data_IF_530078303477
#
_entry.id   IF_530078303477
#
_cell.length_a   1.000
_cell.length_b   1.000
_cell.length_c   1.000
_cell.angle_alpha   90.00
_cell.angle_beta   90.00
_cell.angle_gamma   90.00
#
_symmetry.space_group_name_H-M   'P 1'
#
loop_
_entity.id
_entity.type
_entity.pdbx_description
1 polymer ?
#
# COMPACT_ATOMS: atom_id res chain seq x y z
N UNK A 1 14.51 -8.56 -11.52
CA UNK A 1 14.09 -7.51 -10.50
C UNK A 1 12.29 -7.91 -10.73
N UNK A 2 11.86 -8.17 -9.44
CA UNK A 2 10.50 -9.21 -9.62
C UNK A 2 9.16 -7.89 -9.29
N UNK A 3 8.89 -7.51 -10.61
CA UNK A 3 7.69 -6.96 -10.83
C UNK A 3 6.40 -7.85 -11.15
N UNK A 4 6.04 -8.20 -10.57
CA UNK A 4 4.52 -8.89 -10.72
C UNK A 4 3.48 -7.16 -10.26
N UNK A 5 3.83 -6.56 -10.71
CA UNK A 5 3.05 -5.33 -11.13
C UNK A 5 1.45 -5.84 -11.01
N UNK A 6 0.34 -5.22 -9.71
CA UNK A 6 -0.71 -6.02 -9.90
C UNK A 6 -1.45 -4.92 -11.09
N UNK A 7 -2.14 -5.70 -11.63
CA UNK A 7 -2.92 -4.56 -12.72
C UNK A 7 -4.37 -4.04 -12.15
N UNK A 8 -4.15 -2.64 -12.41
CA UNK A 8 -5.91 -2.33 -11.03
C UNK A 8 -7.02 -2.66 -12.30
N UNK A 9 -7.91 -3.02 -10.97
CA UNK A 9 -8.99 -3.79 -11.61
C UNK A 9 -10.16 -2.61 -12.13
N UNK A 10 -10.22 -1.58 -11.80
CA UNK A 10 -11.11 -0.80 -11.77
C UNK A 10 -10.66 0.57 -13.26
N UNK A 11 -9.07 0.22 -13.92
CA UNK A 11 -8.90 0.94 -14.92
C UNK A 11 -8.03 -0.10 -15.76
N UNK A 12 -7.21 -1.18 -15.64
CA UNK A 12 -6.68 -1.95 -16.61
C UNK A 12 -5.35 -1.44 -16.60
N UNK A 13 -4.54 -0.47 -15.94
CA UNK A 13 -3.28 -0.05 -16.39
C UNK A 13 -2.78 -0.63 -15.01
N UNK A 14 -0.99 -1.25 -14.95
CA UNK A 14 0.12 -1.19 -14.28
C UNK A 14 -0.53 -0.45 -12.99
N UNK A 15 -0.16 -0.76 -12.08
CA UNK A 15 -0.08 -0.34 -10.42
C UNK A 15 1.48 0.03 -10.58
N UNK A 16 1.90 0.98 -9.61
CA UNK A 16 3.19 1.52 -8.65
C UNK A 16 3.28 0.85 -7.86
N UNK A 17 4.58 0.38 -7.03
CA UNK A 17 5.07 0.11 -6.14
C UNK A 17 4.85 1.18 -4.89
N UNK A 18 4.69 1.79 -4.14
CA UNK A 18 4.68 2.73 -3.52
C UNK A 18 5.65 2.41 -2.66
N UNK A 19 5.33 1.37 -1.88
CA UNK A 19 6.13 0.36 -0.83
C UNK A 19 6.27 -1.11 -0.75
N UNK A 20 7.52 -1.38 0.25
CA UNK A 20 7.33 -2.71 -0.11
C UNK A 20 6.29 -3.52 0.51
N UNK A 21 5.14 -4.26 -1.15
CA UNK A 21 4.03 -4.98 -0.11
C UNK A 21 2.99 -3.86 -0.43
N UNK A 22 3.20 -2.63 -0.88
CA UNK A 22 1.67 -1.71 -1.32
C UNK A 22 2.03 -0.84 -3.02
N UNK A 23 1.23 -1.03 -3.39
CA UNK A 23 1.16 -0.71 -5.11
C UNK A 23 0.16 0.33 -5.16
N UNK A 24 -0.34 1.32 -5.52
CA UNK A 24 -1.30 2.40 -6.28
C UNK A 24 -0.99 2.59 -7.80
N UNK A 25 -2.66 3.03 -8.22
CA UNK A 25 -2.68 3.29 -9.34
C UNK A 25 -3.32 4.42 -8.98
N UNK A 26 -3.30 5.19 -10.18
CA UNK A 26 -3.57 6.54 -10.39
C UNK A 26 -5.00 6.80 -10.06
N UNK A 27 -6.08 6.23 -10.17
CA UNK A 27 -7.49 6.17 -10.53
C UNK A 27 -7.89 5.94 -9.03
N UNK A 28 -7.03 5.80 -7.68
CA UNK A 28 -7.56 6.02 -6.78
C UNK A 28 -7.41 4.50 -5.81
N UNK A 29 -7.03 3.36 -6.68
CA UNK A 29 -7.46 1.84 -6.31
C UNK A 29 -5.83 1.83 -5.78
N UNK A 30 -5.94 0.88 -4.73
CA UNK A 30 -4.32 0.31 -4.08
C UNK A 30 -4.57 -1.05 -3.91
N UNK A 31 -3.51 -1.56 -3.65
CA UNK A 31 -3.63 -3.21 -3.43
C UNK A 31 -2.52 -3.56 -2.10
N UNK A 32 -2.45 -3.64 -1.30
CA UNK A 32 -1.60 -4.11 -0.40
C UNK A 32 -1.67 -5.81 0.20
N UNK A 33 -0.38 -6.19 0.55
CA UNK A 33 -0.11 -8.00 0.27
C UNK A 33 -0.53 -8.42 0.73
N UNK A 34 -1.29 -8.03 2.24
CA UNK A 34 -1.91 -9.00 3.31
C UNK A 34 -3.49 -8.67 3.47
N UNK A 35 -4.01 -7.51 2.44
CA UNK A 35 -5.58 -6.87 2.27
C UNK A 35 -6.08 -6.92 1.08
N UNK A 36 -5.58 -7.14 0.08
CA UNK A 36 -5.60 -6.95 -1.18
C UNK A 36 -6.43 -5.87 -2.02
N UNK A 37 -7.12 -5.40 -2.88
CA UNK A 37 -7.22 -4.52 -3.35
C UNK A 37 -8.45 -3.34 -2.49
N UNK A 38 -7.82 -2.29 -2.30
CA UNK A 38 -8.99 -1.19 -1.69
C UNK A 38 -8.89 0.14 -2.49
N UNK A 39 -9.88 1.12 -2.49
CA UNK A 39 -10.54 2.70 -3.04
C UNK A 39 -9.75 3.30 -1.91
N UNK A 40 -9.11 4.50 -2.31
CA UNK A 40 -8.07 4.93 -1.64
C UNK A 40 -9.46 6.13 -1.21
N UNK A 41 -9.30 6.87 0.53
CA UNK A 41 -9.97 7.56 0.95
C UNK A 41 -9.11 8.73 1.14
N UNK A 42 -9.67 10.32 1.04
CA UNK A 42 -8.98 11.18 1.52
C UNK A 42 -8.14 11.41 2.55
N UNK A 43 -8.74 10.41 3.64
CA UNK A 43 -8.48 10.75 5.12
C UNK A 43 -7.13 9.42 5.50
N UNK A 44 -6.88 8.58 4.12
CA UNK A 44 -5.88 7.90 4.90
C UNK A 44 -4.22 8.22 4.57
N UNK A 45 -3.78 8.22 5.34
CA UNK A 45 -2.34 8.67 5.33
C UNK A 45 -1.17 7.07 5.02
N UNK A 46 -0.37 7.24 4.15
CA UNK A 46 0.25 5.27 3.90
C UNK A 46 1.62 6.52 4.38
N UNK A 47 2.19 4.98 5.46
CA UNK A 47 3.67 5.26 5.85
C UNK A 47 4.23 4.11 6.16
N UNK A 48 5.80 4.40 6.59
CA UNK A 48 6.47 2.75 6.36
C UNK A 48 6.82 2.97 8.11
N UNK A 49 6.69 1.72 8.86
CA UNK A 49 7.08 1.53 10.19
C UNK A 49 7.92 0.40 10.41
N UNK A 50 8.71 1.23 11.02
CA UNK A 50 9.77 -0.01 11.44
C UNK A 50 9.25 -1.00 12.85
N UNK A 51 9.51 -2.36 12.47
CA UNK A 51 8.94 -3.29 13.86
C UNK A 51 10.09 -4.11 13.98
N UNK A 52 10.57 -4.09 15.06
CA UNK A 52 11.50 -5.46 15.52
C UNK A 52 10.62 -6.80 15.39
N UNK A 53 10.35 -7.58 15.17
CA UNK A 53 9.95 -8.73 15.03
C UNK A 53 11.42 -9.66 15.63
N UNK A 54 11.24 -10.71 16.74
CA UNK A 54 12.27 -11.18 17.01
C UNK A 54 14.00 -10.77 17.29
N UNK A 55 14.50 -10.76 16.39
CA UNK A 55 15.96 -10.31 16.45
C UNK A 55 16.55 -9.74 14.75
N UNK A 56 15.20 -9.16 14.22
CA UNK A 56 15.21 -8.33 13.02
C UNK A 56 14.25 -7.16 12.96
N UNK A 57 15.21 -6.09 12.29
CA UNK A 57 13.71 -4.90 12.34
C UNK A 57 13.44 -4.91 10.56
N UNK A 58 12.32 -4.68 10.71
CA UNK A 58 11.48 -5.26 9.77
C UNK A 58 10.67 -3.72 9.01
N UNK A 59 10.71 -3.41 7.69
CA UNK A 59 10.09 -2.23 7.30
C UNK A 59 8.95 -2.51 6.66
N UNK A 60 7.48 -1.92 7.70
CA UNK A 60 6.40 -2.56 7.10
C UNK A 60 5.18 -1.19 6.48
N UNK A 61 4.33 -1.38 5.71
CA UNK A 61 3.37 -0.35 5.37
C UNK A 61 2.54 -0.46 6.15
N UNK A 62 2.00 0.48 6.64
CA UNK A 62 1.24 0.91 7.22
C UNK A 62 0.19 2.05 6.67
N UNK A 63 -1.17 2.12 7.04
CA UNK A 63 -2.35 2.96 6.69
C UNK A 63 -2.51 3.42 8.05
N UNK A 64 -2.78 4.71 8.16
CA UNK A 64 -3.24 6.05 9.21
C UNK A 64 -4.24 6.19 8.68
N UNK A 65 -5.31 6.57 9.41
CA UNK A 65 -6.44 7.63 9.28
C UNK A 65 -6.28 8.72 10.43
N UNK A 66 -6.28 9.82 9.26
CA UNK A 66 -6.61 11.49 9.74
C UNK A 66 -7.74 11.29 10.41
N UNK A 67 -8.05 11.94 11.90
CA UNK A 67 -9.31 12.21 12.64
C UNK A 67 -9.72 13.49 12.46
N UNK A 68 -10.82 13.67 11.69
CA UNK A 68 -11.04 15.09 11.42
C UNK A 68 -11.48 15.51 13.15
N UNK A 69 -11.10 16.73 13.72
CA UNK A 69 -11.27 17.18 14.80
C UNK A 69 -12.37 18.28 14.56
#
# INVERSE_FOLDING_TARGET
MGTNNKICPNCGRKMKQQFIGLQHCKCGMSWKKDEGFFERTPNMVFALERQTIGKKVKQIPVIRYKIEN
#
